data_IF_395223638035
#
_entry.id   IF_395223638035
#
_cell.length_a   1.000
_cell.length_b   1.000
_cell.length_c   1.000
_cell.angle_alpha   90.00
_cell.angle_beta   90.00
_cell.angle_gamma   90.00
#
_symmetry.space_group_name_H-M   'P 1'
#
loop_
_entity.id
_entity.type
_entity.pdbx_description
1 polymer ?
#
# COMPACT_ATOMS: atom_id res chain seq x y z
N UNK A 1 8.14 -15.16 -48.30
CA UNK A 1 9.27 -14.33 -47.23
C UNK A 1 8.07 -13.83 -46.61
N UNK A 2 7.56 -14.07 -45.57
CA UNK A 2 7.03 -13.71 -44.60
C UNK A 2 7.32 -14.40 -43.24
N UNK A 3 8.30 -14.34 -42.34
CA UNK A 3 8.22 -14.55 -41.11
C UNK A 3 7.80 -14.02 -40.07
N UNK A 4 7.18 -14.67 -39.29
CA UNK A 4 6.35 -14.24 -38.50
C UNK A 4 7.31 -14.28 -36.86
N UNK A 5 7.50 -12.92 -36.61
CA UNK A 5 8.18 -12.54 -35.21
C UNK A 5 7.71 -12.96 -34.40
N UNK A 6 7.75 -13.85 -33.12
CA UNK A 6 6.97 -14.24 -31.90
C UNK A 6 8.05 -13.71 -31.29
N UNK A 7 7.21 -12.70 -29.96
CA UNK A 7 7.70 -12.26 -29.28
C UNK A 7 7.72 -13.27 -27.54
N UNK A 8 9.05 -13.65 -27.23
CA UNK A 8 8.98 -14.40 -26.79
C UNK A 8 9.32 -13.56 -25.12
N UNK A 9 8.35 -13.50 -24.55
CA UNK A 9 8.36 -13.51 -23.00
C UNK A 9 9.10 -14.14 -22.19
N UNK A 10 10.22 -13.96 -22.34
CA UNK A 10 11.43 -14.94 -21.27
C UNK A 10 12.07 -14.08 -20.24
N UNK A 11 11.17 -14.34 -18.85
CA UNK A 11 11.49 -13.74 -17.80
C UNK A 11 12.65 -14.56 -17.30
N UNK A 12 14.14 -14.57 -17.87
CA UNK A 12 15.43 -14.85 -17.51
C UNK A 12 16.50 -14.08 -17.59
N UNK A 13 16.94 -13.65 -16.25
CA UNK A 13 18.42 -12.28 -16.29
C UNK A 13 18.61 -13.13 -14.65
N UNK A 14 19.30 -13.48 -14.50
CA UNK A 14 20.00 -14.30 -13.17
C UNK A 14 21.06 -13.32 -13.02
N UNK A 15 20.94 -12.69 -11.73
CA UNK A 15 22.46 -12.12 -11.29
C UNK A 15 22.23 -11.37 -9.94
N UNK A 16 22.82 -12.49 -8.62
CA UNK A 16 23.25 -12.27 -7.67
C UNK A 16 22.64 -11.29 -6.29
N UNK A 17 23.12 -12.23 -5.03
CA UNK A 17 23.42 -11.52 -4.24
C UNK A 17 22.23 -11.77 -2.61
N UNK A 18 23.00 -11.86 -1.80
CA UNK A 18 22.63 -12.40 -0.32
C UNK A 18 22.20 -10.97 0.34
N UNK A 19 20.71 -11.20 1.29
CA UNK A 19 20.86 -10.61 2.39
C UNK A 19 19.50 -9.59 2.29
N UNK A 20 18.13 -10.03 2.61
CA UNK A 20 16.91 -9.63 2.61
C UNK A 20 15.70 -10.35 2.28
N UNK A 21 14.95 -11.03 2.83
CA UNK A 21 14.03 -11.75 2.60
C UNK A 21 12.65 -10.83 2.53
N UNK A 22 12.27 -11.10 0.98
CA UNK A 22 11.34 -10.20 -0.02
C UNK A 22 10.03 -10.91 0.42
N UNK A 23 8.86 -10.45 0.50
CA UNK A 23 7.46 -10.54 0.27
C UNK A 23 6.99 -11.00 -1.16
N UNK A 24 7.55 -11.13 -1.90
CA UNK A 24 7.21 -11.29 -3.20
C UNK A 24 6.19 -12.78 -3.75
N UNK A 25 6.37 -13.70 -3.06
CA UNK A 25 5.14 -14.76 -2.78
C UNK A 25 4.36 -15.38 -1.94
N UNK A 26 3.77 -13.87 -0.74
CA UNK A 26 3.17 -14.20 0.53
C UNK A 26 2.18 -13.30 0.02
N UNK A 27 0.77 -14.06 0.43
CA UNK A 27 -0.18 -13.59 0.38
C UNK A 27 -0.77 -13.39 1.71
N UNK A 28 -1.32 -11.86 1.91
CA UNK A 28 -2.00 -11.48 3.41
C UNK A 28 -3.59 -11.67 3.46
N UNK A 29 -4.30 -12.58 3.98
CA UNK A 29 -5.23 -12.49 4.58
C UNK A 29 -5.55 -11.85 5.33
N UNK A 30 -6.18 -10.42 5.29
CA UNK A 30 -6.46 -9.73 6.78
C UNK A 30 -7.64 -9.28 7.34
N UNK A 31 -7.93 -9.82 7.96
CA UNK A 31 -9.85 -9.28 8.96
C UNK A 31 -9.33 -8.17 8.84
N UNK A 32 -9.49 -7.40 9.01
CA UNK A 32 -9.49 -5.82 9.67
C UNK A 32 -8.54 -5.51 10.71
N UNK A 33 -8.72 -4.96 11.90
CA UNK A 33 -8.04 -4.74 12.86
C UNK A 33 -7.77 -6.29 13.99
N UNK A 34 -8.70 -7.14 13.59
CA UNK A 34 -8.26 -8.41 14.55
C UNK A 34 -6.89 -9.51 14.33
N UNK A 35 -6.52 -8.76 12.62
CA UNK A 35 -5.63 -9.84 12.07
C UNK A 35 -4.61 -8.38 11.74
N UNK A 36 -3.49 -8.04 12.03
CA UNK A 36 -2.90 -7.13 11.82
C UNK A 36 -1.25 -7.09 11.80
N UNK A 37 -0.36 -6.59 10.57
CA UNK A 37 0.91 -6.87 10.10
C UNK A 37 1.55 -5.60 10.82
N UNK A 38 2.20 -5.78 11.39
CA UNK A 38 3.82 -5.07 11.60
C UNK A 38 4.55 -5.03 11.20
N UNK A 39 5.32 -3.79 11.04
CA UNK A 39 6.68 -3.86 10.60
C UNK A 39 7.81 -3.86 12.11
N UNK A 40 8.60 -4.03 12.31
CA UNK A 40 9.58 -4.25 13.78
C UNK A 40 10.52 -3.09 13.32
N UNK A 41 10.96 -2.54 14.81
CA UNK A 41 11.31 -1.55 14.55
C UNK A 41 13.00 -0.55 13.95
N UNK A 42 13.10 -1.16 13.06
CA UNK A 42 14.32 -1.23 11.71
C UNK A 42 14.02 -0.56 10.49
N UNK A 43 12.53 -0.03 10.62
CA UNK A 43 11.97 0.54 9.35
C UNK A 43 12.51 2.29 9.12
N UNK A 44 12.84 2.68 8.66
CA UNK A 44 13.23 3.85 8.64
C UNK A 44 12.59 3.82 6.53
N UNK A 45 11.29 4.71 6.89
CA UNK A 45 10.77 5.60 5.39
C UNK A 45 11.64 5.53 4.32
N UNK A 46 12.23 5.21 3.22
CA UNK A 46 13.02 6.27 2.48
C UNK A 46 12.20 7.47 2.26
N UNK A 47 12.53 8.18 2.92
CA UNK A 47 11.56 9.63 2.34
C UNK A 47 12.44 10.21 1.89
N UNK A 48 13.10 10.44 0.20
CA UNK A 48 13.95 11.69 -0.09
C UNK A 48 12.41 11.91 -1.26
N UNK A 49 11.32 12.95 -0.40
CA UNK A 49 10.92 13.76 -1.54
C UNK A 49 9.39 13.42 -2.72
N UNK A 50 10.20 12.53 -3.20
CA UNK A 50 9.23 11.22 -4.06
C UNK A 50 9.05 10.17 -3.49
N UNK A 51 8.31 9.08 -3.68
CA UNK A 51 7.98 8.00 -3.35
C UNK A 51 6.48 7.39 -4.20
N UNK A 52 6.47 5.68 -4.31
CA UNK A 52 5.41 5.19 -4.70
C UNK A 52 5.48 4.08 -3.65
N UNK A 53 3.85 3.83 -3.70
CA UNK A 53 3.97 2.91 -2.87
C UNK A 53 2.52 1.65 -3.57
N UNK A 54 2.94 0.63 -3.34
CA UNK A 54 1.67 -0.27 -4.59
C UNK A 54 1.27 -1.68 -3.51
N UNK A 55 0.17 -1.59 -3.75
CA UNK A 55 -0.50 -2.95 -3.31
C UNK A 55 -1.28 -3.66 -4.16
N UNK A 56 -1.98 -4.83 -3.81
CA UNK A 56 -2.94 -5.71 -5.11
C UNK A 56 -3.96 -5.58 -3.67
N UNK A 57 -5.26 -5.36 -3.83
CA UNK A 57 -6.26 -5.28 -2.92
C UNK A 57 -7.59 -6.08 -3.71
N UNK A 58 -8.17 -6.37 -2.63
CA UNK A 58 -9.38 -7.34 -3.31
C UNK A 58 -10.14 -7.64 -1.78
N UNK A 59 -11.37 -6.21 -2.62
CA UNK A 59 -12.04 -6.31 -1.26
C UNK A 59 -13.12 -7.11 -1.27
N UNK A 60 -13.38 -7.83 0.01
CA UNK A 60 -14.21 -9.37 0.49
C UNK A 60 -15.33 -9.07 1.12
N UNK A 61 -15.77 -8.12 2.07
CA UNK A 61 -17.28 -7.76 1.97
C UNK A 61 -17.62 -6.19 1.66
N UNK A 62 -18.63 -5.59 1.59
CA UNK A 62 -19.01 -4.30 1.95
C UNK A 62 -18.15 -3.74 3.06
N UNK A 63 -18.31 -2.39 2.74
CA UNK A 63 -17.70 -1.66 4.10
C UNK A 63 -16.30 -0.62 3.79
N UNK A 64 -16.13 -0.13 5.03
CA UNK A 64 -15.13 1.01 5.10
C UNK A 64 -13.43 -0.57 5.12
N UNK A 65 -12.47 -0.13 4.41
CA UNK A 65 -11.74 -1.22 4.43
C UNK A 65 -10.12 -0.11 4.40
N UNK A 66 -8.91 -0.78 4.43
CA UNK A 66 -8.04 -0.01 4.85
C UNK A 66 -6.60 -1.07 4.60
N UNK A 67 -5.78 -0.67 3.04
CA UNK A 67 -5.15 -1.45 3.12
C UNK A 67 -3.69 -1.43 3.40
N UNK A 68 -3.70 -0.12 4.51
CA UNK A 68 -2.27 0.23 4.62
C UNK A 68 -2.44 1.72 5.92
N UNK A 69 -1.50 1.56 6.89
CA UNK A 69 -1.62 2.96 7.65
C UNK A 69 0.08 3.46 8.21
N UNK A 70 0.43 4.55 8.35
CA UNK A 70 1.84 4.74 8.10
C UNK A 70 1.43 5.89 9.23
N UNK A 71 2.04 5.64 10.34
CA UNK A 71 1.63 7.00 11.83
C UNK A 71 3.18 7.27 12.43
N UNK A 72 3.66 8.13 12.44
CA UNK A 72 4.74 8.96 13.15
C UNK A 72 4.68 8.85 14.85
N UNK A 73 5.77 8.76 15.69
CA UNK A 73 5.00 8.86 16.77
C UNK A 73 4.24 9.80 17.64
N UNK A 74 4.30 11.27 17.06
CA UNK A 74 3.97 12.54 17.44
C UNK A 74 2.93 13.04 16.57
N UNK A 75 2.96 12.37 15.48
CA UNK A 75 1.18 12.63 14.13
C UNK A 75 0.12 12.15 15.04
N UNK A 76 -0.75 13.32 15.24
CA UNK A 76 -2.38 12.77 15.58
C UNK A 76 -3.17 12.16 14.89
N UNK A 77 -2.45 12.52 13.54
CA UNK A 77 -3.49 11.64 11.81
C UNK A 77 -2.35 11.12 11.55
N UNK A 78 -2.77 9.85 10.11
CA UNK A 78 -2.09 9.27 9.56
C UNK A 78 -0.92 10.52 8.56
N UNK A 79 0.01 10.13 8.86
CA UNK A 79 1.01 10.39 7.99
C UNK A 79 1.16 10.38 6.45
N UNK A 80 0.82 8.79 6.02
CA UNK A 80 0.78 8.28 4.93
C UNK A 80 -0.87 7.23 4.94
N UNK A 81 -1.16 6.67 4.13
CA UNK A 81 -2.52 5.90 4.42
C UNK A 81 -3.31 5.58 2.96
N UNK A 82 -3.51 4.36 2.53
CA UNK A 82 -5.05 4.01 1.35
C UNK A 82 -5.77 3.65 2.21
N UNK A 83 -7.02 3.96 1.94
CA UNK A 83 -8.08 4.17 2.76
C UNK A 83 -9.56 3.53 1.57
N UNK A 84 -10.64 2.99 1.73
CA UNK A 84 -12.03 2.94 0.60
C UNK A 84 -13.13 2.59 1.72
N UNK A 85 -13.92 3.04 0.93
CA UNK A 85 -15.35 2.69 1.29
C UNK A 85 -16.39 2.47 -0.35
N UNK A 86 -17.39 2.13 -0.03
CA UNK A 86 -18.28 1.60 -0.89
C UNK A 86 -18.73 3.38 -2.23
N UNK A 87 -18.18 3.87 -1.38
CA UNK A 87 -18.33 5.78 -2.35
C UNK A 87 -16.93 5.83 -3.30
N UNK A 88 -15.92 6.02 -2.49
CA UNK A 88 -14.53 6.15 -2.84
C UNK A 88 -13.05 5.73 -2.28
N UNK A 89 -12.31 6.09 -3.10
CA UNK A 89 -10.55 5.52 -2.24
C UNK A 89 -10.48 7.08 -1.41
N UNK A 90 -9.39 6.97 -0.28
CA UNK A 90 -8.93 7.67 0.15
C UNK A 90 -7.66 7.75 0.58
N UNK A 91 -6.84 8.58 0.46
CA UNK A 91 -5.41 8.46 0.28
C UNK A 91 -5.24 9.84 1.80
N UNK A 92 -4.43 9.22 2.50
CA UNK A 92 -3.45 10.39 3.68
C UNK A 92 -2.58 10.61 3.40
N UNK A 93 -2.36 12.24 3.58
CA UNK A 93 -0.72 12.64 3.11
C UNK A 93 -0.73 13.53 4.55
N UNK A 94 0.24 12.96 5.39
CA UNK A 94 0.45 14.75 6.49
C UNK A 94 -0.16 15.04 7.33
N UNK A 95 -1.25 14.03 7.68
CA UNK A 95 -2.87 13.79 8.03
C UNK A 95 -3.91 15.16 7.56
N UNK A 96 -3.89 15.18 6.10
CA UNK A 96 -4.83 15.42 5.24
C UNK A 96 -5.27 14.52 4.25
N UNK A 97 -6.65 14.32 4.90
CA UNK A 97 -7.53 12.86 4.14
C UNK A 97 -7.57 13.69 2.45
N UNK A 98 -7.19 12.71 1.14
CA UNK A 98 -7.60 13.35 -0.21
C UNK A 98 -8.75 12.19 -0.47
N UNK A 99 -9.45 13.00 -1.24
CA UNK A 99 -10.54 11.73 -1.98
C UNK A 99 -9.97 11.60 -3.17
N UNK A 100 -10.67 10.58 -3.79
CA UNK A 100 -10.31 9.51 -5.19
C UNK A 100 -11.49 8.84 -5.77
N UNK A 101 -11.82 9.85 -6.77
CA UNK A 101 -12.89 9.05 -7.50
C UNK A 101 -13.08 7.72 -7.86
N UNK A 102 -14.16 6.94 -7.76
CA UNK A 102 -14.59 4.94 -8.05
C UNK A 102 -14.17 4.52 -6.56
N UNK A 103 -14.42 3.34 -7.01
CA UNK A 103 -14.67 2.83 -6.04
C UNK A 103 -14.42 1.18 -6.49
N UNK A 104 -13.86 0.14 -5.50
CA UNK A 104 -13.74 -1.45 -6.15
C UNK A 104 -14.90 -2.14 -5.67
N UNK A 105 -14.86 -2.79 -6.96
CA UNK A 105 -15.60 -3.73 -6.87
C UNK A 105 -15.06 -5.04 -5.93
N UNK A 106 -16.48 -5.95 -5.25
CA UNK A 106 -16.19 -6.87 -4.71
C UNK A 106 -15.58 -8.00 -5.29
N UNK A 107 -15.10 -9.02 -4.34
CA UNK A 107 -14.57 -10.17 -5.06
C UNK A 107 -13.58 -9.76 -6.42
N UNK A 108 -12.76 -8.87 -6.28
CA UNK A 108 -12.02 -8.61 -7.60
C UNK A 108 -10.55 -8.03 -7.43
N UNK A 109 -9.61 -8.38 -7.79
CA UNK A 109 -8.11 -7.66 -7.65
C UNK A 109 -8.18 -6.14 -7.81
N UNK A 110 -7.68 -5.59 -7.54
CA UNK A 110 -7.07 -4.17 -7.80
C UNK A 110 -5.40 -3.90 -7.72
N UNK A 111 -4.62 -3.69 -8.63
CA UNK A 111 -3.51 -2.81 -8.07
C UNK A 111 -3.37 -1.67 -7.81
N UNK A 112 -3.67 -1.04 -6.84
CA UNK A 112 -3.16 0.41 -6.09
C UNK A 112 -1.97 1.14 -6.20
N UNK A 113 -1.72 1.71 -6.65
CA UNK A 113 -0.42 2.68 -7.28
C UNK A 113 -0.13 4.12 -6.11
N UNK A 114 0.29 4.42 -5.05
CA UNK A 114 0.08 6.33 -5.01
C UNK A 114 1.19 6.80 -4.70
N UNK A 115 1.26 7.44 -5.72
CA UNK A 115 2.51 8.43 -5.93
C UNK A 115 2.63 9.64 -5.19
N UNK A 116 3.95 9.62 -4.87
CA UNK A 116 4.04 10.91 -4.38
C UNK A 116 5.09 11.94 -4.67
N UNK A 117 5.16 13.21 -5.41
CA UNK A 117 6.07 13.77 -5.44
C UNK A 117 6.22 15.52 -5.29
N UNK A 118 6.74 15.13 -4.17
CA UNK A 118 7.00 16.75 -3.46
C UNK A 118 8.26 17.65 -4.69
N UNK A 119 8.29 17.26 -5.49
CA UNK A 119 9.16 18.23 -6.26
C UNK A 119 8.30 18.98 -7.41
N UNK A 120 7.39 18.29 -7.44
CA UNK A 120 6.23 18.67 -7.93
C UNK A 120 4.69 18.90 -7.58
N UNK A 121 4.82 19.06 -6.57
CA UNK A 121 3.66 19.16 -5.57
C UNK A 121 2.75 18.03 -5.88
N UNK A 122 3.15 16.93 -6.62
CA UNK A 122 1.82 16.05 -6.87
C UNK A 122 1.93 15.02 -5.94
N UNK A 123 0.60 14.68 -5.88
CA UNK A 123 -0.40 13.52 -5.00
C UNK A 123 -1.12 12.30 -5.64
N UNK A 124 -0.76 11.46 -6.47
CA UNK A 124 -1.53 10.48 -7.43
C UNK A 124 -1.89 9.43 -6.66
N UNK A 125 -3.22 9.03 -7.10
CA UNK A 125 -3.47 7.42 -6.98
C UNK A 125 -3.95 6.67 -8.60
N UNK A 126 -3.30 5.65 -8.90
CA UNK A 126 -3.46 4.95 -10.52
C UNK A 126 -4.34 3.67 -9.27
N UNK A 127 -5.47 3.15 -10.37
CA UNK A 127 -5.75 1.98 -9.82
C UNK A 127 -5.96 1.15 -11.24
N UNK A 128 -5.55 -0.35 -11.06
CA UNK A 128 -5.20 -0.82 -12.48
C UNK A 128 -6.65 -0.97 -13.07
N UNK A 129 -6.90 -1.02 -14.45
CA UNK A 129 -8.04 -0.87 -15.31
C UNK A 129 -8.77 0.45 -15.50
N UNK A 130 -7.97 1.69 -14.53
CA UNK A 130 -8.51 2.55 -15.09
C UNK A 130 -6.83 3.46 -15.64
N UNK A 131 -7.63 4.64 -16.99
CA UNK A 131 -6.43 4.35 -17.89
C UNK A 131 -5.66 6.09 -17.36
N UNK A 132 -6.43 6.77 -16.47
CA UNK A 132 -6.19 8.15 -16.24
C UNK A 132 -5.81 8.26 -14.82
N UNK A 133 -4.82 8.17 -14.27
CA UNK A 133 -4.55 8.37 -12.85
C UNK A 133 -4.87 9.76 -11.73
N UNK A 134 -5.38 9.38 -11.03
CA UNK A 134 -6.38 10.70 -10.71
C UNK A 134 -5.10 11.56 -9.68
N UNK A 135 -4.94 12.79 -9.89
CA UNK A 135 -3.87 13.58 -9.36
C UNK A 135 -4.75 14.52 -7.92
N UNK A 136 -3.80 14.98 -6.85
CA UNK A 136 -3.87 16.18 -6.95
C UNK A 136 -2.75 16.98 -6.43
N UNK A 137 -2.99 18.03 -6.42
CA UNK A 137 -1.98 19.14 -5.89
C UNK A 137 -1.69 19.17 -4.43
N UNK A 138 -0.81 19.12 -3.85
CA UNK A 138 -0.10 19.10 -2.49
C UNK A 138 0.87 19.29 -2.46
N UNK A 139 1.20 20.76 -1.20
CA UNK A 139 2.44 21.05 -0.83
C UNK A 139 2.77 20.65 0.05
N UNK A 140 2.78 19.26 0.12
CA UNK A 140 3.09 18.50 1.46
C UNK A 140 4.55 18.13 1.97
N UNK A 141 4.97 18.46 2.96
CA UNK A 141 6.33 18.73 3.76
C UNK A 141 7.29 17.33 3.18
N UNK A 142 7.90 16.93 4.18
CA UNK A 142 8.75 15.48 3.89
C UNK A 142 8.12 14.38 5.58
N UNK A 143 7.60 13.41 4.87
CA UNK A 143 7.14 12.76 5.82
C UNK A 143 7.96 12.33 6.48
N UNK A 144 7.76 11.98 8.25
CA UNK A 144 8.79 11.54 8.91
C UNK A 144 9.51 10.13 8.52
N UNK A 145 10.95 9.78 8.80
CA UNK A 145 11.65 9.02 8.62
C UNK A 145 10.84 7.42 9.48
N UNK A 146 10.69 7.36 10.80
CA UNK A 146 10.38 6.85 11.90
C UNK A 146 9.13 6.59 12.18
N UNK A 147 8.18 5.86 12.24
CA UNK A 147 6.96 5.46 12.52
C UNK A 147 6.37 3.93 12.49
N UNK A 148 4.92 3.80 12.50
CA UNK A 148 4.46 1.97 12.39
C UNK A 148 3.61 2.23 11.32
N UNK A 149 4.06 1.56 10.10
CA UNK A 149 3.25 0.78 9.16
C UNK A 149 2.65 -0.49 9.73
N UNK A 150 1.12 -0.29 9.56
CA UNK A 150 0.12 -1.30 9.56
C UNK A 150 -0.64 -1.72 8.04
N UNK A 151 -0.80 -3.09 8.15
CA UNK A 151 -1.44 -3.14 6.61
C UNK A 151 -3.18 -3.96 7.34
N UNK A 152 -3.59 -3.33 6.85
CA UNK A 152 -5.58 -3.61 6.82
C UNK A 152 -5.92 -3.62 8.31
N UNK A 153 -5.22 -2.51 8.99
CA UNK A 153 -6.19 -2.10 10.28
C UNK A 153 -6.22 -0.30 10.09
N UNK A 154 -7.43 0.27 10.70
CA UNK A 154 -7.34 1.15 10.93
C UNK A 154 -7.55 1.48 12.49
N UNK A 155 -6.72 1.60 13.25
CA UNK A 155 -7.24 1.59 14.82
C UNK A 155 -7.32 3.27 15.01
N UNK A 156 -7.16 3.98 14.02
CA UNK A 156 -7.73 5.66 14.53
C UNK A 156 -8.66 5.90 13.36
N UNK A 157 -9.52 6.49 13.87
CA UNK A 157 -10.81 7.11 12.93
C UNK A 157 -11.79 6.00 12.09
N UNK A 158 -11.79 4.79 12.52
CA UNK A 158 -12.99 4.18 12.55
C UNK A 158 -14.19 4.96 12.47
N UNK A 159 -15.44 5.00 11.42
CA UNK A 159 -16.36 5.79 11.72
C UNK A 159 -17.21 5.27 12.61
N UNK A 160 -18.01 5.80 13.55
CA UNK A 160 -18.91 5.30 14.17
C UNK A 160 -20.00 4.26 13.47
N UNK A 161 -20.14 3.11 14.37
CA UNK A 161 -21.21 2.11 13.25
C UNK A 161 -20.69 1.89 11.76
N UNK A 162 -19.51 2.38 11.14
CA UNK A 162 -19.30 2.06 10.04
C UNK A 162 -18.94 0.25 9.94
N UNK A 163 -19.78 -0.12 9.49
CA UNK A 163 -19.21 -1.60 9.39
C UNK A 163 -17.83 -1.68 8.40
N UNK A 164 -17.30 -2.60 9.06
CA UNK A 164 -15.22 -3.19 7.82
C UNK A 164 -15.58 -3.82 7.83
N UNK A 165 -14.95 -3.78 6.24
CA UNK A 165 -14.83 -4.62 5.42
C UNK A 165 -13.72 -5.56 5.24
N UNK A 166 -13.45 -6.77 4.76
CA UNK A 166 -12.58 -8.08 4.93
C UNK A 166 -12.10 -7.50 3.63
N UNK A 167 -10.32 -7.72 4.08
CA UNK A 167 -9.49 -7.23 2.75
C UNK A 167 -8.72 -8.53 2.59
N UNK A 168 -8.38 -8.37 1.44
CA UNK A 168 -7.10 -9.31 0.91
C UNK A 168 -6.29 -8.35 0.62
N UNK A 169 -5.12 -8.60 0.73
CA UNK A 169 -3.87 -7.80 0.37
C UNK A 169 -2.73 -8.24 -0.05
N UNK A 170 -2.46 -8.28 -1.33
CA UNK A 170 -1.06 -9.05 -1.60
C UNK A 170 0.49 -7.94 -2.44
N UNK A 171 1.58 -8.18 -1.92
CA UNK A 171 2.33 -7.59 -2.73
C UNK A 171 2.58 -5.82 -2.91
N UNK A 172 2.62 -5.91 -0.97
CA UNK A 172 2.89 -4.43 -0.90
C UNK A 172 4.26 -4.19 -0.91
N UNK A 173 4.51 -2.91 -1.72
CA UNK A 173 5.79 -2.67 -2.33
C UNK A 173 6.02 -1.15 -2.37
N UNK A 174 7.24 -0.74 -1.63
CA UNK A 174 7.37 0.72 -1.16
C UNK A 174 8.86 0.71 -2.53
N UNK A 175 8.85 2.08 -3.27
CA UNK A 175 10.21 2.78 -3.76
C UNK A 175 10.15 3.96 -3.53
N UNK A 176 11.56 5.01 -3.52
CA UNK A 176 11.92 6.08 -3.33
C UNK A 176 11.96 6.76 -4.61
N UNK A 177 11.55 6.30 -5.20
CA UNK A 177 10.79 7.22 -6.48
C UNK A 177 9.63 7.76 -7.23
N UNK A 178 9.19 7.72 -8.09
CA UNK A 178 7.73 8.02 -8.62
C UNK A 178 7.97 7.53 -10.19
N UNK A 179 8.72 6.69 -10.64
CA UNK A 179 8.58 5.88 -11.26
C UNK A 179 7.31 5.08 -12.13
N UNK A 180 7.22 4.21 -12.74
CA UNK A 180 6.31 3.56 -13.38
C UNK A 180 7.13 2.01 -12.82
N UNK A 181 6.23 1.38 -12.16
CA UNK A 181 6.45 0.21 -11.33
C UNK A 181 6.17 -1.18 -12.39
N UNK A 182 6.21 -2.03 -12.92
CA UNK A 182 6.21 -3.16 -13.64
C UNK A 182 5.13 -4.43 -12.63
N UNK A 183 4.73 -4.99 -12.96
CA UNK A 183 3.87 -6.05 -12.26
C UNK A 183 5.12 -6.98 -11.19
N UNK A 184 6.31 -7.49 -12.33
CA UNK A 184 7.32 -7.95 -11.89
C UNK A 184 8.36 -7.65 -11.73
N UNK A 185 8.68 -6.04 -11.44
CA UNK A 185 9.22 -5.27 -10.91
C UNK A 185 9.56 -5.63 -9.33
N UNK A 186 10.64 -5.84 -8.69
CA UNK A 186 11.30 -6.18 -7.20
C UNK A 186 11.02 -4.45 -7.28
N UNK A 187 10.78 -4.23 -5.72
CA UNK A 187 11.26 -2.60 -5.29
C UNK A 187 12.85 -3.00 -5.54
N UNK A 188 13.02 -1.79 -5.33
CA UNK A 188 15.16 -1.71 -6.03
C UNK A 188 15.57 -2.38 -4.70
N UNK A 189 16.96 -2.70 -5.27
CA UNK A 189 17.80 -3.45 -4.34
C UNK A 189 18.24 -2.88 -3.35
N UNK A 190 17.61 -1.47 -2.74
CA UNK A 190 17.69 -0.83 -1.57
C UNK A 190 15.93 -0.81 -1.02
N UNK A 191 15.14 -0.90 -1.97
CA UNK A 191 13.42 -1.42 -1.64
C UNK A 191 13.94 -2.48 -0.73
N UNK A 192 13.12 -2.08 0.09
CA UNK A 192 13.39 -2.70 1.23
C UNK A 192 12.06 -3.95 1.43
N UNK A 193 12.69 -5.06 1.17
CA UNK A 193 12.09 -6.47 1.90
C UNK A 193 11.35 -6.54 2.92
N UNK A 194 10.55 -6.39 3.29
CA UNK A 194 9.66 -6.55 4.55
C UNK A 194 10.25 -7.37 5.19
N UNK A 195 10.95 -7.06 6.02
CA UNK A 195 11.78 -7.96 7.22
C UNK A 195 10.97 -8.06 7.99
N UNK A 196 10.66 -9.09 8.36
CA UNK A 196 9.76 -8.84 9.82
C UNK A 196 8.39 -8.42 9.89
N UNK A 197 7.50 -9.03 9.28
CA UNK A 197 6.48 -8.69 9.43
C UNK A 197 5.57 -9.73 10.38
N UNK A 198 5.13 -9.72 11.79
CA UNK A 198 4.93 -10.08 12.98
C UNK A 198 3.25 -10.13 12.76
N UNK A 199 2.85 -11.63 12.70
CA UNK A 199 1.40 -11.56 12.31
C UNK A 199 0.81 -11.58 14.15
N UNK A 200 0.03 -10.34 14.24
CA UNK A 200 -0.03 -10.28 15.82
C UNK A 200 -2.07 -10.60 16.13
N UNK A 201 -2.36 -11.51 16.46
CA UNK A 201 -3.67 -11.86 17.06
C UNK A 201 -4.13 -11.20 17.86
N UNK A 202 -5.15 -10.00 17.75
CA UNK A 202 -5.93 -10.01 19.12
C UNK A 202 -6.44 -11.14 20.35
N UNK A 203 -6.50 -10.96 21.28
CA UNK A 203 -6.78 -12.04 21.93
C UNK A 203 -8.43 -11.88 22.14
N UNK A 204 -8.87 -12.69 21.66
CA UNK A 204 -10.32 -12.67 21.43
C UNK A 204 -10.87 -12.46 23.05
N UNK A 205 -11.68 -11.36 23.30
CA UNK A 205 -12.34 -11.01 24.44
C UNK A 205 -13.06 -12.08 24.96
N UNK A 206 -12.57 -12.98 25.98
CA UNK A 206 -13.68 -14.36 26.48
C UNK A 206 -14.57 -13.46 27.21
N UNK A 207 -15.69 -13.37 26.75
CA UNK A 207 -16.80 -12.85 27.92
C UNK A 207 -16.64 -14.48 28.67
N UNK A 208 -16.55 -13.86 29.67
CA UNK A 208 -16.43 -14.54 31.16
C UNK A 208 -17.31 -13.79 32.26
#
# INVERSE_FOLDING_TARGET
NKAIKLAIFSCLSLFFTVGGYFMSKSKAVLQGCSDHWTLQDSWAMPLQFQMTVCVDVRVVTPGEWTAFTYTSPRSPYYDLALQGDDSALYAWLLGVKHRFSGQLELGRWYRLCLRRDARRDSFSLEVSGNPDPQQRTVIARTIPPTGTLLLGCQPRNASPGATQATVELYLFRVWDDVSEHGACEEGDGRGLGLAHVGHHQTPGQGLG
#
